data_IF_095296957815
#
_entry.id   IF_095296957815
#
_cell.length_a   1.000
_cell.length_b   1.000
_cell.length_c   1.000
_cell.angle_alpha   90.00
_cell.angle_beta   90.00
_cell.angle_gamma   90.00
#
_symmetry.space_group_name_H-M   'P 1'
#
loop_
_entity.id
_entity.type
_entity.pdbx_description
1 polymer ?
#
# COMPACT_ATOMS: atom_id res chain seq x y z
N UNK A 1 -0.46 17.26 7.14
CA UNK A 1 -0.21 16.19 7.05
C UNK A 1 -1.14 15.23 5.66
N UNK A 2 -0.39 14.93 4.75
CA UNK A 2 -1.71 14.25 4.00
C UNK A 2 -1.93 12.74 4.09
N UNK A 3 -2.33 11.68 4.06
CA UNK A 3 -3.07 10.58 4.00
C UNK A 3 -1.39 9.45 3.71
N UNK A 4 -1.04 9.93 2.77
CA UNK A 4 0.38 9.43 1.89
C UNK A 4 1.31 9.24 3.49
N UNK A 5 1.43 10.19 3.64
CA UNK A 5 2.60 10.69 5.45
C UNK A 5 2.06 10.04 6.10
N UNK A 6 0.63 9.64 6.47
CA UNK A 6 0.38 9.36 7.78
C UNK A 6 0.39 8.03 7.44
N UNK A 7 0.30 7.25 6.13
CA UNK A 7 0.32 5.94 6.17
C UNK A 7 1.78 5.72 6.02
N UNK A 8 2.78 6.28 5.68
CA UNK A 8 4.17 6.45 5.90
C UNK A 8 4.66 5.93 7.20
N UNK A 9 4.53 7.14 8.24
CA UNK A 9 4.56 7.25 10.18
C UNK A 9 3.70 6.11 10.38
N UNK A 10 2.66 5.46 9.95
CA UNK A 10 1.98 4.60 10.69
C UNK A 10 2.67 3.32 10.49
N UNK A 11 2.72 3.03 9.45
CA UNK A 11 3.47 1.90 8.66
C UNK A 11 5.20 2.11 9.01
N UNK A 12 6.21 2.73 9.28
CA UNK A 12 7.34 3.12 9.65
C UNK A 12 7.90 1.51 9.90
N UNK A 13 7.48 1.12 10.91
CA UNK A 13 8.00 -0.20 11.85
C UNK A 13 7.36 -1.88 10.88
N UNK A 14 6.37 -1.46 10.34
CA UNK A 14 6.00 -2.55 9.71
C UNK A 14 6.22 -2.77 8.39
N UNK A 15 7.63 -2.50 8.17
CA UNK A 15 7.93 -2.81 6.43
C UNK A 15 8.47 -4.60 5.99
N UNK A 16 7.98 -4.82 5.27
CA UNK A 16 7.46 -5.79 4.77
C UNK A 16 6.47 -7.16 5.43
N UNK A 17 5.80 -6.13 6.10
CA UNK A 17 4.05 -6.84 6.81
C UNK A 17 3.00 -7.20 6.06
N UNK A 18 2.24 -7.97 6.00
CA UNK A 18 1.14 -8.04 5.58
C UNK A 18 0.03 -7.20 6.74
N UNK A 19 -0.80 -6.25 5.60
CA UNK A 19 -1.29 -5.22 6.92
C UNK A 19 -2.81 -5.78 6.24
N UNK A 20 -3.58 -4.98 6.95
CA UNK A 20 -5.28 -5.44 6.72
C UNK A 20 -5.57 -4.02 6.28
N UNK A 21 -6.43 -3.54 5.37
CA UNK A 21 -7.20 -2.46 5.25
C UNK A 21 -7.45 -1.53 6.37
N UNK A 22 -8.62 -2.63 6.73
CA UNK A 22 -9.09 -2.03 8.01
C UNK A 22 -8.39 -1.74 8.88
N UNK A 23 -7.20 -2.60 9.26
CA UNK A 23 -6.34 -2.19 10.49
C UNK A 23 -5.74 -0.93 9.91
N UNK A 24 -4.99 -0.68 8.94
CA UNK A 24 -4.57 0.84 8.78
C UNK A 24 -5.65 2.33 8.79
N UNK A 25 -6.48 1.52 8.31
CA UNK A 25 -7.76 2.16 8.58
C UNK A 25 -8.14 3.07 9.84
N UNK A 26 -8.15 1.85 10.87
CA UNK A 26 -8.40 2.20 12.51
C UNK A 26 -7.31 2.90 13.10
N UNK A 27 -6.19 2.75 12.68
CA UNK A 27 -4.59 2.90 13.09
C UNK A 27 -4.49 4.53 12.64
N UNK A 28 -4.79 4.44 11.79
CA UNK A 28 -4.61 6.11 11.13
C UNK A 28 -5.93 7.46 11.65
N UNK A 29 -7.23 6.59 11.78
CA UNK A 29 -8.28 7.25 12.51
C UNK A 29 -8.02 7.96 13.73
N UNK A 30 -7.34 6.57 14.61
CA UNK A 30 -6.90 6.40 16.06
C UNK A 30 -6.14 7.52 16.06
N UNK A 31 -4.87 7.20 15.03
CA UNK A 31 -3.62 8.56 15.60
C UNK A 31 -3.93 9.51 15.51
N UNK A 32 -4.74 9.63 13.83
CA UNK A 32 -4.77 11.30 12.99
C UNK A 32 -6.29 11.79 12.91
N UNK A 33 -7.15 11.31 13.44
CA UNK A 33 -8.28 11.00 13.21
C UNK A 33 -9.37 11.37 11.77
N UNK A 34 -8.03 10.54 10.85
CA UNK A 34 -8.37 10.49 9.80
C UNK A 34 -9.74 9.89 8.99
N UNK A 35 -10.72 10.26 8.05
CA UNK A 35 -11.77 9.07 7.87
C UNK A 35 -11.53 8.53 6.98
N UNK A 36 -11.48 6.87 7.81
CA UNK A 36 -11.91 5.70 7.08
C UNK A 36 -12.06 5.25 5.70
N UNK A 37 -13.05 6.03 5.15
CA UNK A 37 -13.35 5.74 3.76
C UNK A 37 -12.88 6.73 2.80
N UNK A 38 -12.11 7.66 3.12
CA UNK A 38 -11.18 8.69 2.30
C UNK A 38 -10.14 7.87 2.12
N UNK A 39 -9.58 6.72 2.80
CA UNK A 39 -8.68 6.00 2.58
C UNK A 39 -8.38 5.04 1.42
N UNK A 40 -7.72 5.11 0.49
CA UNK A 40 -7.79 4.05 -0.57
C UNK A 40 -6.08 3.52 -0.88
N UNK A 41 -6.35 2.58 -0.11
CA UNK A 41 -4.88 1.95 0.05
C UNK A 41 -4.62 1.51 -1.23
N UNK A 42 -5.59 0.76 -2.66
CA UNK A 42 -5.46 0.54 -3.53
C UNK A 42 -4.82 1.59 -4.52
N UNK A 43 -5.25 3.13 -4.32
CA UNK A 43 -4.20 4.21 -4.78
C UNK A 43 -2.68 4.01 -4.44
N UNK A 44 -2.25 3.42 -3.45
CA UNK A 44 -0.63 3.59 -3.46
C UNK A 44 -0.56 2.35 -3.66
N UNK A 45 -0.88 1.44 -4.13
CA UNK A 45 -0.29 -0.09 -4.91
C UNK A 45 0.97 -0.05 -5.50
N UNK A 46 1.76 -0.75 -5.49
CA UNK A 46 2.60 -0.98 -6.93
C UNK A 46 2.19 -1.86 -7.98
N UNK A 47 1.25 -2.72 -7.38
CA UNK A 47 0.70 -4.52 -8.27
C UNK A 47 -0.33 -3.36 -9.16
N UNK A 48 -1.13 -1.94 -8.48
CA UNK A 48 -2.46 -1.54 -9.70
C UNK A 48 -2.23 -0.53 -10.64
N UNK A 49 -2.48 -0.48 -11.17
CA UNK A 49 -2.32 0.72 -12.55
C UNK A 49 -3.71 1.08 -12.52
N UNK A 50 -3.90 2.49 -12.12
CA UNK A 50 -5.71 2.81 -12.82
C UNK A 50 -4.63 3.90 -14.18
N UNK A 51 -4.99 3.56 -15.11
CA UNK A 51 -4.62 4.53 -16.63
C UNK A 51 -5.17 6.05 -15.81
N UNK A 52 -4.68 7.15 -15.67
CA UNK A 52 -4.57 8.26 -15.02
C UNK A 52 -4.50 9.09 -13.79
N UNK A 53 -3.74 7.87 -13.28
CA UNK A 53 -3.10 8.69 -11.79
C UNK A 53 -1.37 8.49 -12.49
N UNK A 54 -0.76 9.78 -11.61
CA UNK A 54 0.13 9.40 -11.36
C UNK A 54 1.23 8.34 -10.69
N UNK A 55 2.17 7.84 -11.17
CA UNK A 55 2.53 6.58 -10.93
C UNK A 55 4.23 6.99 -9.95
N UNK A 56 3.87 7.94 -9.14
CA UNK A 56 4.98 8.06 -8.11
C UNK A 56 4.87 8.14 -6.58
N UNK A 57 3.55 7.51 -6.49
CA UNK A 57 3.53 7.37 -4.50
C UNK A 57 3.02 5.52 -4.60
N UNK A 58 3.57 4.89 -4.56
CA UNK A 58 3.63 3.36 -4.36
C UNK A 58 4.12 3.29 -2.82
N UNK A 59 3.06 2.50 -2.16
CA UNK A 59 3.66 1.80 -0.43
C UNK A 59 3.68 0.69 -0.19
N UNK A 60 2.46 -0.13 -0.94
CA UNK A 60 1.88 -1.29 -0.66
C UNK A 60 1.96 -2.11 -1.89
N UNK A 61 2.08 -3.63 -1.78
CA UNK A 61 2.04 -4.61 -2.55
C UNK A 61 0.32 -5.20 -2.47
N UNK A 62 -0.06 -5.43 -3.42
CA UNK A 62 -1.58 -5.89 -3.79
C UNK A 62 -0.90 -7.26 -3.43
N UNK A 63 -1.59 -7.91 -2.58
CA UNK A 63 -2.10 -9.35 -2.27
C UNK A 63 -2.86 -10.41 -2.81
N UNK A 64 -4.11 -9.55 -2.05
CA UNK A 64 -4.84 -10.37 -1.53
C UNK A 64 -6.53 -8.84 -1.28
N UNK A 65 -7.90 -9.74 -1.62
CA UNK A 65 -8.69 -8.59 -1.20
C UNK A 65 -8.97 -7.76 0.37
N UNK A 66 -8.12 -8.64 0.97
CA UNK A 66 -8.50 -8.25 2.06
C UNK A 66 -6.76 -8.54 3.08
N UNK A 67 -5.88 -7.93 2.28
CA UNK A 67 -4.67 -8.06 2.90
C UNK A 67 -3.76 -7.39 1.86
N UNK A 68 -2.87 -6.49 2.32
CA UNK A 68 -1.60 -5.76 1.44
C UNK A 68 -0.51 -5.51 2.21
N UNK A 69 1.01 -5.86 1.33
CA UNK A 69 2.13 -6.03 2.17
C UNK A 69 2.17 -4.65 1.59
N UNK A 70 2.74 -4.13 2.95
CA UNK A 70 3.72 -2.94 3.16
C UNK A 70 5.14 -2.89 2.84
N UNK A 71 5.71 -2.19 1.83
CA UNK A 71 6.96 -1.94 1.39
C UNK A 71 8.14 -0.68 1.27
N UNK A 72 6.96 0.36 1.97
CA UNK A 72 7.46 1.54 2.02
C UNK A 72 7.81 2.68 0.62
N UNK A 73 8.25 3.92 1.20
CA UNK A 73 8.57 4.52 -0.17
C UNK A 73 9.78 4.50 -0.41
N UNK A 74 10.81 4.34 -1.66
CA UNK A 74 11.77 4.04 -2.27
C UNK A 74 12.69 2.83 -1.04
N UNK A 75 11.72 2.10 -0.30
CA UNK A 75 12.37 0.73 -0.29
C UNK A 75 13.10 -0.14 -1.27
N UNK A 76 14.08 -0.37 -1.40
CA UNK A 76 14.67 -0.77 -2.37
C UNK A 76 14.25 -2.15 -2.40
N UNK A 77 13.31 -2.65 -3.08
CA UNK A 77 12.78 -3.70 -3.73
C UNK A 77 13.44 -4.65 -3.58
N UNK A 78 13.90 -5.48 -2.73
CA UNK A 78 14.82 -6.70 -2.49
C UNK A 78 13.80 -7.89 -2.62
N UNK A 79 12.54 -7.62 -2.77
CA UNK A 79 12.06 -8.71 -3.20
C UNK A 79 11.60 -9.22 -4.58
N UNK A 80 10.87 -10.60 -4.98
CA UNK A 80 10.52 -11.44 -6.30
C UNK A 80 9.65 -10.48 -6.85
N UNK A 81 9.98 -9.98 -7.69
CA UNK A 81 8.64 -9.30 -8.51
C UNK A 81 8.04 -10.53 -9.57
N UNK A 82 6.79 -10.72 -8.43
CA UNK A 82 5.90 -11.81 -9.44
C UNK A 82 5.15 -11.07 -10.63
N UNK A 83 5.88 -11.10 -12.09
CA UNK A 83 5.28 -10.96 -13.08
C UNK A 83 4.54 -12.00 -13.49
N UNK A 84 2.82 -12.02 -13.80
CA UNK A 84 2.66 -13.14 -14.19
C UNK A 84 3.12 -13.01 -16.01
N UNK A 85 4.09 -13.85 -16.13
CA UNK A 85 4.16 -14.58 -17.96
C UNK A 85 3.20 -15.18 -17.98
N UNK A 86 2.31 -14.76 -18.88
CA UNK A 86 1.14 -15.76 -19.89
C UNK A 86 1.90 -17.43 -19.99
N UNK A 87 2.32 -18.24 -19.69
CA UNK A 87 2.65 -19.20 -20.02
C UNK A 87 2.01 -20.03 -21.01
N UNK A 88 2.75 -19.33 -22.42
CA UNK A 88 2.53 -19.90 -23.81
C UNK A 88 3.37 -21.25 -24.24
N UNK A 89 2.67 -22.56 -24.01
CA UNK A 89 3.02 -23.71 -24.83
C UNK A 89 4.00 -24.50 -23.88
#
# INVERSE_FOLDING_TARGET
MTIYEQIKDALKNKINELVRPQEVKKTLQEKYGTNPDSIILSDYCYNRYNKGISFNKHLFEYVNRSSYKYLGENSLYTGLIFRKIKRGR
#
